data_IF_792133868847
#
_entry.id   IF_792133868847
#
_cell.length_a   1.000
_cell.length_b   1.000
_cell.length_c   1.000
_cell.angle_alpha   90.00
_cell.angle_beta   90.00
_cell.angle_gamma   90.00
#
_symmetry.space_group_name_H-M   'P 1'
#
loop_
_entity.id
_entity.type
_entity.pdbx_description
1 polymer ?
#
# COMPACT_ATOMS: atom_id res chain seq x y z
N UNK A 1 0.61 -1.86 4.76
CA UNK A 1 0.51 -2.63 3.69
C UNK A 1 0.87 -4.04 3.66
N UNK A 2 2.28 -3.93 4.13
CA UNK A 2 2.86 -5.54 4.33
C UNK A 2 1.51 -6.42 5.34
N UNK A 3 1.14 -6.18 5.93
CA UNK A 3 0.60 -6.84 7.47
C UNK A 3 -0.82 -7.55 6.69
N UNK A 4 -1.03 -6.65 5.94
CA UNK A 4 -2.49 -7.14 5.48
C UNK A 4 -2.05 -8.13 3.89
N UNK A 5 -0.59 -7.77 3.03
CA UNK A 5 -0.87 -9.22 2.28
C UNK A 5 -0.41 -10.21 3.16
N UNK A 6 0.45 -10.45 4.21
CA UNK A 6 1.29 -11.48 4.90
C UNK A 6 -0.36 -12.53 5.00
N UNK A 7 -1.35 -12.01 5.93
CA UNK A 7 -2.60 -12.42 5.74
C UNK A 7 -3.15 -13.10 4.81
N UNK A 8 -2.57 -12.72 3.72
CA UNK A 8 -3.50 -13.56 1.92
C UNK A 8 -2.28 -14.39 1.84
N UNK A 9 -1.40 -14.84 2.54
CA UNK A 9 -0.04 -15.95 2.13
C UNK A 9 -1.17 -17.27 2.04
N UNK A 10 -0.48 -17.80 1.03
CA UNK A 10 -1.12 -19.52 1.05
C UNK A 10 -0.17 -20.68 2.00
N UNK A 11 -0.51 -21.50 2.03
CA UNK A 11 0.48 -22.46 3.07
C UNK A 11 1.66 -22.82 2.49
N UNK A 12 2.41 -22.59 1.20
CA UNK A 12 3.92 -23.10 0.84
C UNK A 12 4.10 -21.34 0.19
N UNK A 13 3.86 -19.93 0.42
CA UNK A 13 4.03 -18.84 0.49
C UNK A 13 4.92 -18.21 0.99
N UNK A 14 6.20 -17.52 1.03
CA UNK A 14 6.23 -16.75 2.27
C UNK A 14 6.46 -15.18 1.88
N UNK A 15 6.45 -14.27 2.59
CA UNK A 15 6.65 -13.04 2.86
C UNK A 15 8.18 -12.54 2.43
N UNK A 16 8.45 -11.30 1.12
CA UNK A 16 9.95 -10.76 2.07
C UNK A 16 9.20 -9.45 1.96
N UNK A 17 10.11 -8.71 2.82
CA UNK A 17 9.94 -7.11 3.41
C UNK A 17 11.28 -6.73 3.48
N UNK A 18 11.43 -5.55 2.30
CA UNK A 18 12.80 -5.53 2.05
C UNK A 18 12.08 -3.52 2.55
N UNK A 19 13.26 -3.34 3.64
CA UNK A 19 13.09 -1.86 4.10
C UNK A 19 14.51 -1.58 4.74
N UNK A 20 14.37 -0.12 4.80
CA UNK A 20 16.21 0.52 5.66
C UNK A 20 15.88 0.21 6.63
N UNK A 21 14.54 -0.20 6.95
CA UNK A 21 14.25 0.44 8.55
C UNK A 21 14.98 0.90 9.89
N UNK A 22 16.71 1.25 10.04
CA UNK A 22 17.19 1.95 11.19
C UNK A 22 17.88 2.22 10.15
N UNK A 23 18.58 1.92 9.04
CA UNK A 23 19.42 2.64 8.23
C UNK A 23 19.02 4.40 7.53
N UNK A 24 18.77 5.23 8.77
CA UNK A 24 18.17 6.20 8.14
C UNK A 24 19.03 7.48 7.52
N UNK A 25 20.62 7.18 7.34
CA UNK A 25 21.61 7.91 6.64
C UNK A 25 20.99 7.45 4.90
N UNK A 26 20.57 6.43 4.53
CA UNK A 26 20.34 5.64 3.40
C UNK A 26 18.71 6.45 2.99
N UNK A 27 18.00 6.83 3.87
CA UNK A 27 16.32 7.36 3.72
C UNK A 27 17.04 9.11 3.25
N UNK A 28 16.77 8.84 1.60
CA UNK A 28 16.84 9.92 0.74
C UNK A 28 15.42 11.45 0.80
N UNK A 29 14.38 10.95 0.98
CA UNK A 29 13.46 11.55 0.96
C UNK A 29 12.67 12.07 2.47
N UNK A 30 13.35 10.97 3.37
CA UNK A 30 12.94 11.07 4.81
C UNK A 30 11.80 11.07 5.23
N UNK A 31 11.14 10.37 4.66
CA UNK A 31 9.94 9.75 4.52
C UNK A 31 9.90 8.69 5.80
N UNK A 32 9.32 8.45 6.82
CA UNK A 32 8.78 7.67 7.78
C UNK A 32 10.16 7.57 8.91
N UNK A 33 10.13 6.21 9.85
CA UNK A 33 11.25 6.22 10.68
C UNK A 33 10.84 4.84 10.79
N UNK A 34 11.54 3.41 10.08
CA UNK A 34 10.99 2.61 10.14
C UNK A 34 12.01 1.82 11.13
N UNK A 35 11.45 0.78 11.77
CA UNK A 35 12.23 -0.09 12.98
C UNK A 35 11.99 -1.14 13.14
N UNK A 36 13.12 -2.19 12.47
CA UNK A 36 13.00 -3.77 12.71
C UNK A 36 12.23 -4.22 13.68
N UNK A 37 12.71 -4.00 15.01
CA UNK A 37 11.74 -4.55 15.85
C UNK A 37 10.33 -4.33 16.25
N UNK A 38 10.36 -2.87 15.86
CA UNK A 38 8.29 -2.75 15.64
C UNK A 38 7.53 -3.87 14.75
N UNK A 39 8.21 -3.53 13.52
CA UNK A 39 7.95 -4.33 12.55
C UNK A 39 7.86 -5.62 12.64
N UNK A 40 8.22 -6.51 13.44
CA UNK A 40 8.45 -7.84 13.94
C UNK A 40 7.29 -7.85 15.51
N UNK A 41 7.20 -7.03 16.14
CA UNK A 41 5.94 -7.03 17.25
C UNK A 41 4.59 -6.53 16.85
N UNK A 42 4.51 -5.65 15.59
CA UNK A 42 3.64 -5.51 14.69
C UNK A 42 2.99 -7.08 13.70
N UNK A 43 3.88 -8.00 13.22
CA UNK A 43 3.86 -8.81 12.94
C UNK A 43 3.43 -9.84 13.59
N UNK A 44 3.79 -10.39 15.03
CA UNK A 44 3.26 -11.00 15.87
C UNK A 44 1.83 -10.57 16.71
N UNK A 45 1.72 -8.95 16.48
CA UNK A 45 0.44 -8.69 17.15
C UNK A 45 -0.68 -9.00 15.70
N UNK A 46 -0.96 -8.96 14.67
CA UNK A 46 -1.80 -8.72 13.54
C UNK A 46 -1.70 -10.25 12.89
N UNK A 47 -0.56 -11.02 12.80
CA UNK A 47 -0.84 -11.90 11.85
C UNK A 47 -0.60 -13.23 13.22
N UNK A 48 0.00 -12.91 13.53
CA UNK A 48 -0.02 -14.30 15.15
C UNK A 48 1.40 -14.57 15.36
N UNK A 49 2.06 -14.40 14.28
CA UNK A 49 3.59 -14.52 13.77
C UNK A 49 4.76 -14.27 13.06
N UNK A 50 5.79 -14.32 12.97
CA UNK A 50 6.71 -13.47 11.71
C UNK A 50 7.12 -14.49 11.15
N UNK A 51 6.42 -16.24 11.41
CA UNK A 51 7.07 -17.19 10.62
C UNK A 51 6.56 -17.11 9.18
N UNK A 52 7.39 -17.03 8.49
CA UNK A 52 6.89 -17.32 6.58
C UNK A 52 7.32 -15.37 6.16
N UNK A 53 7.96 -14.58 7.38
CA UNK A 53 8.33 -13.34 6.78
C UNK A 53 10.30 -13.25 6.66
N UNK A 54 10.27 -13.25 5.60
CA UNK A 54 11.90 -12.83 5.32
C UNK A 54 11.96 -11.38 5.34
N UNK A 55 12.81 -10.97 6.19
CA UNK A 55 13.06 -9.23 6.59
C UNK A 55 14.78 -9.67 5.99
N UNK A 56 14.38 -8.20 4.83
CA UNK A 56 15.90 -8.19 4.45
C UNK A 56 16.16 -6.27 4.74
N UNK A 57 17.01 -6.13 5.40
CA UNK A 57 17.32 -4.61 5.76
C UNK A 57 18.23 -3.86 4.71
N UNK A 58 17.95 -3.20 4.38
CA UNK A 58 18.49 -2.37 3.31
C UNK A 58 17.93 -1.56 2.17
N UNK A 59 18.46 -0.76 1.20
CA UNK A 59 18.08 -0.08 0.17
C UNK A 59 17.39 -0.90 -0.86
N UNK A 60 16.37 -1.01 -1.72
CA UNK A 60 15.83 -1.80 -2.72
C UNK A 60 16.67 -1.82 -3.98
N UNK A 61 17.28 -0.68 -3.89
CA UNK A 61 18.45 -0.28 -5.03
C UNK A 61 19.25 -1.51 -4.64
N UNK A 62 19.49 -2.49 -3.88
CA UNK A 62 21.01 -3.18 -3.47
C UNK A 62 20.29 -4.73 -4.04
N UNK A 63 18.78 -4.42 -4.59
CA UNK A 63 18.49 -6.03 -4.30
C UNK A 63 18.42 -5.97 -6.54
N UNK A 64 18.31 -7.06 -6.75
CA UNK A 64 17.51 -7.57 -8.09
C UNK A 64 16.90 -8.70 -7.89
N UNK A 65 16.14 -8.32 -9.12
CA UNK A 65 15.27 -9.52 -9.69
C UNK A 65 15.21 -10.77 -9.27
N UNK A 66 16.73 -11.18 -9.61
CA UNK A 66 17.34 -13.16 -9.30
C UNK A 66 17.16 -12.96 -7.56
N UNK A 67 17.95 -12.47 -6.98
CA UNK A 67 17.49 -12.07 -5.26
C UNK A 67 16.01 -12.38 -5.17
N UNK A 68 14.95 -11.58 -5.44
CA UNK A 68 13.56 -11.86 -5.12
C UNK A 68 13.48 -13.10 -5.43
N UNK A 69 13.23 -13.45 -6.71
CA UNK A 69 12.84 -14.79 -6.95
C UNK A 69 13.88 -16.26 -6.18
N UNK A 70 14.59 -15.93 -5.99
CA UNK A 70 15.48 -17.09 -5.52
C UNK A 70 15.45 -17.10 -3.64
N UNK A 71 14.94 -15.67 -2.98
CA UNK A 71 14.03 -16.31 -2.07
C UNK A 71 12.89 -16.72 -1.57
N UNK A 72 12.06 -16.15 -2.40
CA UNK A 72 10.25 -16.27 -2.35
C UNK A 72 9.88 -16.79 -3.39
N UNK A 73 10.60 -17.20 -4.59
CA UNK A 73 9.68 -17.65 -5.80
C UNK A 73 9.00 -16.08 -6.58
N UNK A 74 8.13 -16.77 -7.50
CA UNK A 74 7.61 -15.94 -8.42
C UNK A 74 6.31 -14.99 -7.63
N UNK A 75 6.83 -13.64 -7.03
CA UNK A 75 5.62 -12.70 -6.66
C UNK A 75 3.84 -12.51 -7.02
N UNK A 76 2.84 -13.35 -6.26
CA UNK A 76 2.06 -12.97 -6.40
C UNK A 76 1.50 -11.62 -6.36
N UNK A 77 1.84 -10.98 -5.01
CA UNK A 77 1.67 -9.61 -4.93
C UNK A 77 2.71 -8.94 -4.30
N UNK A 78 2.84 -7.57 -4.92
CA UNK A 78 4.05 -6.91 -4.95
C UNK A 78 3.61 -5.50 -4.48
N UNK A 79 4.05 -5.11 -3.36
CA UNK A 79 3.64 -3.54 -2.95
C UNK A 79 5.39 -2.89 -2.87
N UNK A 80 4.36 -1.78 -3.76
CA UNK A 80 5.78 -0.46 -4.06
C UNK A 80 5.29 0.54 -2.91
N UNK A 81 5.88 0.69 -1.77
CA UNK A 81 5.43 1.50 -0.60
C UNK A 81 6.64 1.95 0.00
N UNK A 82 7.61 2.43 -0.69
CA UNK A 82 9.37 3.11 -0.52
C UNK A 82 9.58 4.17 -0.69
N UNK A 83 10.83 4.25 -1.27
CA UNK A 83 10.87 5.66 -1.01
C UNK A 83 10.31 6.56 -1.98
N UNK A 84 10.10 7.99 -1.97
CA UNK A 84 9.70 8.38 -2.89
C UNK A 84 9.80 9.50 -3.69
N UNK A 85 11.18 9.49 -4.60
CA UNK A 85 11.30 9.83 -5.60
C UNK A 85 11.18 9.14 -7.07
N UNK A 86 11.44 10.10 -8.02
CA UNK A 86 11.17 9.35 -9.45
C UNK A 86 11.66 8.24 -9.98
N UNK A 87 13.11 7.95 -9.02
CA UNK A 87 14.29 7.28 -9.23
C UNK A 87 13.99 5.92 -8.70
N UNK A 88 13.60 5.92 -7.25
CA UNK A 88 13.39 4.63 -6.37
C UNK A 88 11.62 3.81 -6.82
N UNK A 89 11.19 5.20 -7.23
CA UNK A 89 9.68 4.41 -7.49
C UNK A 89 10.22 3.30 -8.75
N UNK A 90 10.68 3.91 -9.65
CA UNK A 90 10.65 3.64 -11.11
C UNK A 90 11.95 2.41 -10.49
N UNK A 91 12.58 1.72 -10.07
CA UNK A 91 13.48 0.75 -9.45
C UNK A 91 12.89 -0.21 -9.00
N UNK A 92 11.91 0.15 -8.08
CA UNK A 92 11.20 -0.76 -7.09
C UNK A 92 9.88 -0.92 -8.00
N UNK A 93 9.43 -0.82 -9.27
CA UNK A 93 8.20 -0.96 -9.90
C UNK A 93 8.78 -1.94 -11.28
N UNK A 94 10.71 -1.73 -11.71
CA UNK A 94 11.03 -2.77 -12.39
C UNK A 94 11.50 -3.68 -11.85
N UNK A 95 11.98 -3.58 -10.55
CA UNK A 95 11.82 -4.92 -9.14
C UNK A 95 10.56 -5.81 -9.65
N UNK A 96 9.59 -5.04 -9.21
CA UNK A 96 8.36 -5.71 -9.17
C UNK A 96 7.58 -6.32 -10.67
N UNK A 97 8.02 -5.60 -11.74
CA UNK A 97 7.55 -6.46 -13.06
C UNK A 97 8.71 -7.57 -13.16
N UNK A 98 9.79 -7.35 -13.24
CA UNK A 98 10.70 -8.54 -13.13
C UNK A 98 10.02 -9.92 -12.02
N UNK A 99 10.34 -9.62 -11.34
CA UNK A 99 9.92 -10.75 -10.06
C UNK A 99 8.62 -11.38 -10.19
N UNK A 100 7.38 -10.80 -11.16
CA UNK A 100 5.80 -11.21 -10.79
C UNK A 100 5.66 -12.44 -11.18
N UNK A 101 4.72 -13.10 -10.49
CA UNK A 101 4.04 -14.06 -11.11
C UNK A 101 3.17 -13.97 -12.64
N UNK A 102 3.07 -14.97 -12.75
CA UNK A 102 1.77 -14.79 -13.82
C UNK A 102 0.35 -14.71 -13.18
N UNK A 103 -0.38 -13.51 -13.63
CA UNK A 103 -1.66 -13.12 -13.16
C UNK A 103 -0.90 -12.09 -12.04
N UNK A 104 0.21 -12.03 -11.28
CA UNK A 104 0.18 -11.17 -10.57
C UNK A 104 -0.35 -9.70 -10.40
N UNK A 105 0.00 -9.02 -9.57
CA UNK A 105 -0.60 -8.03 -9.12
C UNK A 105 0.72 -6.88 -8.47
N UNK A 106 0.40 -5.43 -8.94
CA UNK A 106 2.01 -4.58 -8.49
C UNK A 106 0.40 -3.23 -7.35
N UNK A 107 0.85 -3.47 -6.54
CA UNK A 107 0.25 -2.21 -5.44
C UNK A 107 1.10 -0.65 -5.35
N UNK A 108 0.82 -0.09 -6.26
CA UNK A 108 1.83 1.42 -5.90
C UNK A 108 1.30 2.22 -4.83
N UNK A 109 1.73 2.45 -4.09
CA UNK A 109 1.16 3.69 -2.91
C UNK A 109 1.65 4.91 -3.39
N UNK A 110 1.01 5.64 -2.67
CA UNK A 110 1.78 7.27 -2.69
C UNK A 110 1.18 8.01 -4.27
N UNK A 111 0.58 7.57 -4.88
CA UNK A 111 0.84 7.95 -6.50
C UNK A 111 -0.34 8.89 -6.70
N UNK A 112 -1.12 9.26 -6.05
CA UNK A 112 -1.64 10.73 -6.07
C UNK A 112 -1.85 11.71 -4.88
N UNK A 113 -0.68 11.31 -3.92
CA UNK A 113 -0.03 12.30 -2.73
C UNK A 113 0.75 13.25 -2.64
N UNK A 114 -0.18 14.53 -2.78
CA UNK A 114 0.54 15.85 -3.37
C UNK A 114 1.69 15.99 -2.60
N UNK A 115 1.84 15.34 -1.53
CA UNK A 115 3.57 15.49 -0.46
C UNK A 115 4.65 14.73 -1.48
N UNK A 116 4.30 13.75 -2.06
CA UNK A 116 5.02 13.01 -2.83
C UNK A 116 4.71 12.94 -4.63
N UNK A 117 4.92 14.19 -5.18
CA UNK A 117 4.45 14.27 -6.91
C UNK A 117 5.76 13.22 -7.62
N UNK A 118 7.02 13.13 -7.01
CA UNK A 118 7.88 12.25 -8.02
C UNK A 118 7.37 10.70 -7.67
N UNK A 119 6.45 10.20 -7.33
CA UNK A 119 6.04 9.19 -7.33
C UNK A 119 4.87 8.89 -8.05
N UNK A 120 4.60 9.86 -9.06
CA UNK A 120 3.74 9.90 -10.35
C UNK A 120 4.24 10.04 -11.00
N UNK A 121 5.64 10.59 -11.10
CA UNK A 121 6.39 10.82 -12.50
C UNK A 121 7.54 9.38 -12.43
N UNK A 122 7.88 8.49 -11.12
CA UNK A 122 8.49 7.49 -11.17
C UNK A 122 7.78 6.21 -11.76
N UNK A 123 6.33 6.32 -11.60
CA UNK A 123 4.91 5.80 -12.49
C UNK A 123 5.20 5.53 -14.06
N UNK A 124 5.16 6.94 -14.50
CA UNK A 124 5.23 7.79 -15.55
C UNK A 124 6.69 7.15 -16.53
N UNK A 125 7.68 7.41 -16.14
CA UNK A 125 8.89 7.02 -16.45
C UNK A 125 9.06 5.65 -16.56
N UNK A 126 8.18 4.70 -15.66
CA UNK A 126 9.06 3.38 -15.72
C UNK A 126 7.92 2.95 -17.19
N UNK A 127 6.73 3.48 -17.10
CA UNK A 127 5.43 3.25 -18.42
C UNK A 127 6.07 3.50 -19.51
N UNK A 128 6.67 4.57 -19.89
CA UNK A 128 6.92 5.54 -21.04
C UNK A 128 8.43 5.49 -21.72
N UNK A 129 9.24 5.81 -20.40
CA UNK A 129 10.41 5.74 -20.81
C UNK A 129 11.31 4.09 -21.00
N UNK A 130 10.60 3.26 -19.39
CA UNK A 130 11.78 2.25 -19.29
C UNK A 130 10.84 1.16 -20.38
N UNK A 131 9.45 1.85 -20.50
CA UNK A 131 8.49 0.79 -21.38
C UNK A 131 8.03 -0.57 -21.28
N UNK A 132 8.29 -0.62 -19.48
CA UNK A 132 7.44 -1.79 -18.91
C UNK A 132 6.45 -2.39 -19.49
N UNK A 133 6.40 -3.95 -19.09
CA UNK A 133 5.20 -4.74 -19.44
C UNK A 133 3.75 -4.29 -18.80
N UNK A 134 4.43 -3.54 -17.61
CA UNK A 134 2.84 -3.21 -16.31
C UNK A 134 1.98 -2.24 -17.04
N UNK A 135 0.54 -2.20 -16.90
CA UNK A 135 -0.36 -1.30 -16.83
C UNK A 135 -1.01 -1.37 -15.66
N UNK A 136 -1.62 -0.34 -15.53
CA UNK A 136 -2.87 -0.14 -14.25
C UNK A 136 -4.33 -0.74 -14.97
N UNK A 137 -4.70 -0.72 -14.23
CA UNK A 137 -5.99 -1.85 -14.11
C UNK A 137 -6.90 -1.06 -12.79
N UNK A 138 -6.45 -0.47 -12.19
CA UNK A 138 -7.66 -0.02 -10.96
C UNK A 138 -7.05 1.26 -10.03
N UNK A 139 -7.52 1.73 -9.45
CA UNK A 139 -7.27 2.97 -8.84
C UNK A 139 -7.85 3.20 -7.49
N UNK A 140 -7.53 3.59 -6.56
CA UNK A 140 -8.48 3.90 -5.00
C UNK A 140 -8.04 5.02 -4.70
N UNK A 141 -8.29 5.75 -3.48
CA UNK A 141 -7.97 7.05 -3.52
C UNK A 141 -6.61 6.79 -2.98
N UNK A 142 -5.70 5.98 -2.18
CA UNK A 142 -4.22 6.17 -2.45
C UNK A 142 -3.69 5.28 -2.92
N UNK A 143 -3.88 4.81 -3.72
CA UNK A 143 -3.19 3.49 -4.41
C UNK A 143 -3.17 3.19 -6.00
N UNK A 144 -2.49 2.76 -6.67
CA UNK A 144 -2.42 2.30 -8.06
C UNK A 144 -2.04 0.47 -8.58
N UNK A 145 -3.39 -0.04 -8.81
CA UNK A 145 -3.00 -1.25 -9.45
C UNK A 145 -2.41 -2.06 -10.79
N UNK A 146 -1.61 -2.05 -11.09
CA UNK A 146 -1.06 -2.80 -11.67
C UNK A 146 -1.02 -4.42 -12.25
N UNK A 147 -1.09 -4.73 -13.50
CA UNK A 147 -1.03 -5.91 -14.07
C UNK A 147 0.02 -6.23 -15.19
N UNK A 148 0.37 -7.38 -15.68
CA UNK A 148 0.28 -7.57 -17.10
C UNK A 148 -0.53 -7.18 -17.78
N UNK A 149 -0.12 -7.10 -18.95
CA UNK A 149 -1.48 -6.26 -19.75
C UNK A 149 -2.96 -7.69 -20.09
N UNK A 150 -2.18 -8.71 -20.07
CA UNK A 150 -3.58 -10.10 -20.71
C UNK A 150 -3.88 -10.37 -19.62
N UNK A 151 -3.70 -9.45 -18.00
CA UNK A 151 -4.70 -10.23 -17.28
C UNK A 151 -5.29 -8.73 -16.92
N UNK A 152 -5.53 -7.53 -17.36
CA UNK A 152 -5.94 -6.56 -16.80
C UNK A 152 -8.02 -6.34 -17.09
N UNK A 153 -8.09 -6.98 -18.07
CA UNK A 153 -9.87 -7.20 -17.91
C UNK A 153 -10.03 -8.24 -16.63
N UNK A 154 -9.13 -9.46 -16.84
CA UNK A 154 -9.74 -10.40 -15.58
C UNK A 154 -9.75 -9.38 -14.44
N UNK A 155 -8.94 -9.16 -14.21
CA UNK A 155 -8.47 -7.99 -12.40
C UNK A 155 -9.50 -7.25 -12.61
N UNK A 156 -9.78 -6.62 -13.57
CA UNK A 156 -11.04 -5.27 -13.47
C UNK A 156 -12.46 -5.87 -13.32
N UNK A 157 -12.82 -6.71 -13.89
CA UNK A 157 -13.93 -7.92 -14.06
C UNK A 157 -13.86 -8.44 -12.57
N UNK A 158 -13.46 -8.90 -11.83
CA UNK A 158 -13.16 -9.34 -10.73
C UNK A 158 -13.45 -8.51 -9.51
N UNK A 159 -13.11 -7.22 -9.83
CA UNK A 159 -13.02 -6.19 -8.86
C UNK A 159 -14.25 -5.72 -8.84
N UNK A 160 -14.74 -5.45 -9.82
CA UNK A 160 -16.55 -4.97 -10.14
C UNK A 160 -17.38 -5.93 -9.37
N UNK A 161 -17.28 -7.15 -9.80
CA UNK A 161 -18.09 -8.01 -9.46
C UNK A 161 -17.79 -8.60 -7.46
N UNK A 162 -16.42 -8.40 -6.90
CA UNK A 162 -16.15 -8.03 -5.47
C UNK A 162 -16.33 -6.93 -4.67
N UNK A 163 -16.65 -6.02 -5.46
CA UNK A 163 -16.32 -4.68 -5.02
C UNK A 163 -17.80 -3.86 -5.80
N UNK A 164 -18.72 -4.28 -5.69
CA UNK A 164 -19.82 -3.39 -6.85
C UNK A 164 -20.16 -2.02 -5.77
N UNK A 165 -20.30 -2.11 -4.33
CA UNK A 165 -21.03 -0.91 -4.00
C UNK A 165 -19.54 0.57 -3.94
N UNK A 166 -18.33 -0.21 -4.03
CA UNK A 166 -17.38 0.86 -4.45
C UNK A 166 -16.57 1.10 -5.82
N UNK A 167 -17.35 0.56 -6.75
CA UNK A 167 -17.33 0.77 -8.32
C UNK A 167 -17.50 2.36 -7.94
N UNK A 168 -17.00 3.24 -8.57
CA UNK A 168 -17.67 4.28 -9.35
C UNK A 168 -17.64 4.83 -10.91
N UNK A 169 -16.54 4.61 -11.39
CA UNK A 169 -16.88 4.51 -12.76
C UNK A 169 -15.43 3.74 -13.52
N UNK A 170 -15.30 4.00 -14.87
CA UNK A 170 -14.83 3.34 -15.22
C UNK A 170 -13.72 4.64 -16.00
N UNK A 171 -12.53 4.40 -16.42
CA UNK A 171 -11.36 5.94 -16.77
C UNK A 171 -10.16 5.00 -17.28
N UNK A 172 -9.56 5.68 -17.46
CA UNK A 172 -8.42 5.58 -18.38
C UNK A 172 -7.39 6.27 -18.15
N UNK A 173 -6.08 5.08 -17.65
CA UNK A 173 -4.85 5.55 -17.00
C UNK A 173 -3.38 5.19 -17.82
N UNK A 174 -2.41 6.25 -18.18
CA UNK A 174 -1.41 6.01 -19.55
C UNK A 174 -2.30 5.19 -20.43
N UNK A 175 -3.19 5.50 -20.85
CA UNK A 175 -3.36 4.82 -22.19
C UNK A 175 -3.94 3.32 -21.71
N UNK A 176 -3.82 2.76 -20.31
CA UNK A 176 -4.88 1.52 -19.98
C UNK A 176 -6.42 1.91 -19.52
N UNK A 177 -7.18 0.77 -19.58
CA UNK A 177 -8.48 0.98 -19.19
C UNK A 177 -8.24 0.85 -17.66
N UNK A 178 -8.90 1.55 -16.70
CA UNK A 178 -8.98 1.12 -15.37
C UNK A 178 -10.22 1.31 -14.51
N UNK A 179 -10.41 0.61 -13.62
CA UNK A 179 -11.46 1.03 -12.57
C UNK A 179 -11.50 1.58 -11.12
N UNK A 180 -11.98 3.12 -11.33
CA UNK A 180 -12.03 3.69 -9.83
C UNK A 180 -13.04 3.27 -8.95
N UNK A 181 -12.27 2.87 -7.85
CA UNK A 181 -12.89 2.20 -6.42
C UNK A 181 -12.84 3.62 -5.70
N UNK A 182 -13.86 4.01 -5.13
CA UNK A 182 -14.33 4.73 -3.71
C UNK A 182 -13.80 4.03 -2.70
N UNK A 183 -13.86 4.90 -1.29
CA UNK A 183 -13.80 4.26 -0.32
C UNK A 183 -15.49 3.85 0.19
N UNK A 184 -15.80 3.72 -0.83
CA UNK A 184 -17.92 3.66 -0.67
C UNK A 184 -18.79 4.60 0.41
N UNK A 185 -19.74 4.47 0.65
CA UNK A 185 -20.47 5.26 1.15
C UNK A 185 -20.30 4.85 2.97
N UNK A 186 -20.12 3.61 3.05
CA UNK A 186 -20.07 3.09 4.01
C UNK A 186 -18.42 3.25 4.91
N UNK A 187 -17.25 3.81 4.49
CA UNK A 187 -16.06 4.16 5.07
C UNK A 187 -15.74 5.46 5.14
N UNK A 188 -16.72 6.33 4.51
CA UNK A 188 -16.96 7.91 5.22
C UNK A 188 -17.46 7.85 6.98
N UNK A 189 -18.55 7.21 6.80
CA UNK A 189 -19.40 6.77 8.15
C UNK A 189 -18.32 6.43 8.69
N UNK A 190 -18.23 5.26 8.65
CA UNK A 190 -17.02 4.52 9.73
C UNK A 190 -16.07 5.28 10.31
N UNK A 191 -15.36 5.81 9.25
CA UNK A 191 -14.13 6.80 9.77
C UNK A 191 -14.50 8.25 10.24
N UNK A 192 -15.73 8.96 10.25
CA UNK A 192 -16.25 10.10 11.01
C UNK A 192 -16.61 9.18 12.35
N UNK A 193 -17.17 7.86 12.09
CA UNK A 193 -17.46 7.54 13.71
C UNK A 193 -16.61 6.68 14.56
N UNK A 194 -15.16 6.43 13.65
CA UNK A 194 -13.57 6.46 14.36
C UNK A 194 -13.03 7.39 14.71
N UNK A 195 -13.25 8.10 14.46
CA UNK A 195 -12.82 9.74 14.72
C UNK A 195 -13.68 10.34 15.90
N UNK A 196 -15.11 10.18 15.80
CA UNK A 196 -15.60 11.11 16.81
C UNK A 196 -15.46 10.10 17.93
N UNK A 197 -15.01 8.64 18.10
CA UNK A 197 -14.98 7.42 18.76
C UNK A 197 -13.62 8.08 19.78
N UNK A 198 -12.43 8.31 18.60
CA UNK A 198 -11.51 8.83 18.87
C UNK A 198 -11.14 10.05 19.82
N UNK A 199 -12.33 10.99 19.41
CA UNK A 199 -12.42 11.71 20.53
C UNK A 199 -13.18 11.95 21.47
N UNK A 200 -14.16 11.12 21.56
CA UNK A 200 -14.75 11.04 22.42
C UNK A 200 -14.17 10.38 23.61
N UNK A 201 -13.20 8.96 23.17
CA UNK A 201 -12.22 8.80 24.08
C UNK A 201 -11.35 9.25 24.84
N UNK A 202 -10.68 10.09 23.90
CA UNK A 202 -9.60 11.19 24.18
C UNK A 202 -10.14 12.49 25.30
N UNK A 203 -11.94 12.99 25.32
CA UNK A 203 -11.69 13.94 26.10
C UNK A 203 -12.41 13.31 27.12
N UNK A 204 -13.24 11.68 27.21
CA UNK A 204 -13.27 11.10 28.50
C UNK A 204 -12.15 10.80 29.17
N UNK A 205 -10.78 11.23 28.68
CA UNK A 205 -9.66 11.00 29.54
C UNK A 205 -9.02 12.20 30.20
N UNK A 206 -9.76 13.59 30.27
CA UNK A 206 -9.45 14.87 30.59
C UNK A 206 -10.52 14.98 30.72
N UNK A 207 -10.45 14.89 32.04
CA UNK A 207 -11.52 15.54 32.72
C UNK A 207 -12.16 17.33 32.70
N UNK A 208 -10.61 17.97 32.65
CA UNK A 208 -11.35 19.43 32.34
C UNK A 208 -12.06 19.51 30.93
N UNK A 209 -11.65 18.74 29.75
CA UNK A 209 -11.91 18.89 28.35
C UNK A 209 -13.46 18.58 28.20
N UNK A 210 -13.95 17.06 29.27
CA UNK A 210 -15.14 16.60 29.63
C UNK A 210 -16.42 17.38 30.28
N UNK A 211 -15.43 18.37 31.38
CA UNK A 211 -16.51 19.23 31.72
C UNK A 211 -16.47 20.78 30.79
N UNK A 212 -15.85 21.23 30.12
CA UNK A 212 -15.63 22.32 28.82
C UNK A 212 -17.08 21.33 27.68
N UNK A 213 -16.86 20.43 27.33
CA UNK A 213 -17.89 19.79 26.08
C UNK A 213 -19.33 19.77 27.07
N UNK A 214 -19.57 19.19 27.49
CA UNK A 214 -20.94 19.12 28.75
C UNK A 214 -21.25 20.66 28.75
N UNK A 215 -20.64 21.84 29.02
CA UNK A 215 -20.82 22.88 29.18
C UNK A 215 -21.02 23.84 27.83
N UNK A 216 -20.60 23.48 26.02
CA UNK A 216 -20.95 23.67 25.58
C UNK A 216 -22.14 23.47 25.34
N UNK A 217 -22.19 21.93 25.05
CA UNK A 217 -23.32 20.93 24.47
C UNK A 217 -24.47 21.07 25.15
N UNK A 218 -24.77 22.01 26.46
CA UNK A 218 -25.91 22.11 27.22
C UNK A 218 -26.53 20.46 27.53
N UNK A 219 -25.59 19.50 27.80
CA UNK A 219 -26.44 18.08 27.87
C UNK A 219 -25.75 18.31 29.74
N UNK A 220 -26.79 18.48 30.43
CA UNK A 220 -26.70 18.15 32.04
C UNK A 220 -28.16 16.94 32.10
N UNK A 221 -27.28 16.05 32.35
CA UNK A 221 -28.02 14.63 33.01
C UNK A 221 -28.49 15.33 34.51
#
# INVERSE_FOLDING_TARGET
MFLLLQLTLRQDEQGLAIDLFEQQDLNVDRSGRGSRSRFIENLRKHCGSEDGVIIRAGSSTDVTVGDIRATVGPVRLFSVDGGHTEMLTANDLALAAGALAEGGIVILDDHFNPYWPDVAAGLGRHIFVDRSPLRPFAITPGKVFLCAPEWSETWRDALIKAFPTAHEKHSEMYGAPVEILGLGRFSLRSEADRHVSQLKAYVKTRPALAAFARKVTGREE
#
